data_IF_399631631410
#
_entry.id   IF_399631631410
#
_cell.length_a   1.000
_cell.length_b   1.000
_cell.length_c   1.000
_cell.angle_alpha   90.00
_cell.angle_beta   90.00
_cell.angle_gamma   90.00
#
_symmetry.space_group_name_H-M   'P 1'
#
loop_
_entity.id
_entity.type
_entity.pdbx_description
1 polymer ?
#
# COMPACT_ATOMS: atom_id res chain seq x y z
N UNK A 1 4.13 -4.17 -11.74
CA UNK A 1 3.63 -5.25 -12.30
C UNK A 1 3.76 -5.71 -10.10
N UNK A 2 2.98 -6.50 -9.82
CA UNK A 2 2.58 -7.34 -8.38
C UNK A 2 3.54 -7.47 -8.05
N UNK A 3 4.07 -8.00 -6.87
CA UNK A 3 4.94 -8.77 -6.24
C UNK A 3 4.08 -9.81 -6.43
N UNK A 4 4.68 -11.22 -6.37
CA UNK A 4 4.04 -12.51 -6.45
C UNK A 4 3.40 -12.93 -5.02
N UNK A 5 3.75 -12.15 -3.83
CA UNK A 5 3.24 -12.86 -2.63
C UNK A 5 1.96 -11.39 -2.24
N UNK A 6 1.54 -10.94 -3.27
CA UNK A 6 0.65 -10.09 -3.04
C UNK A 6 -0.17 -9.54 -4.25
N UNK A 7 0.01 -10.57 -5.10
CA UNK A 7 -0.57 -10.75 -6.45
C UNK A 7 -2.36 -11.05 -6.15
N UNK A 8 -3.15 -10.20 -6.93
CA UNK A 8 -4.47 -10.42 -6.39
C UNK A 8 -5.04 -9.52 -4.97
N UNK A 9 -4.30 -9.48 -4.40
CA UNK A 9 -4.50 -9.31 -3.31
C UNK A 9 -4.40 -7.71 -2.58
N UNK A 10 -3.86 -6.88 -3.59
CA UNK A 10 -3.79 -5.29 -3.22
C UNK A 10 -4.12 -4.68 -4.20
N UNK A 11 -5.23 -3.79 -4.19
CA UNK A 11 -5.63 -2.97 -5.05
C UNK A 11 -5.65 -1.40 -4.13
N UNK A 12 -5.85 -0.39 -5.22
CA UNK A 12 -5.99 1.15 -4.46
C UNK A 12 -7.48 1.55 -4.89
N UNK A 13 -8.06 2.24 -4.20
CA UNK A 13 -9.34 3.64 -4.32
C UNK A 13 -9.35 4.16 -5.30
N UNK A 14 -8.78 3.49 -6.28
CA UNK A 14 -8.96 4.42 -7.72
C UNK A 14 -10.42 5.70 -7.78
N UNK A 15 -11.69 5.46 -7.99
CA UNK A 15 -12.14 6.54 -7.72
C UNK A 15 -11.83 7.80 -6.53
N UNK A 16 -11.12 7.82 -5.47
CA UNK A 16 -10.80 8.75 -4.69
C UNK A 16 -9.54 9.39 -4.97
N UNK A 17 -8.59 9.09 -5.93
CA UNK A 17 -7.35 9.63 -6.32
C UNK A 17 -7.92 10.77 -6.60
N UNK A 18 -8.76 11.15 -6.96
CA UNK A 18 -9.17 12.92 -7.10
C UNK A 18 -9.57 13.70 -5.74
N UNK A 19 -9.77 12.96 -4.82
CA UNK A 19 -9.87 13.84 -3.70
C UNK A 19 -8.15 13.36 -2.39
N UNK A 20 -7.84 13.04 -3.34
CA UNK A 20 -6.13 13.19 -2.70
C UNK A 20 -5.80 11.16 -2.00
N UNK A 21 -6.89 10.88 -1.72
CA UNK A 21 -6.41 9.26 -0.95
C UNK A 21 -5.78 8.34 -2.18
N UNK A 22 -4.75 8.17 -1.70
CA UNK A 22 -3.87 7.18 -2.54
C UNK A 22 -3.55 6.03 -1.74
N UNK A 23 -4.20 5.63 -0.61
CA UNK A 23 -4.18 4.31 0.29
C UNK A 23 -4.01 3.01 -0.34
N UNK A 24 -3.56 2.02 -0.13
CA UNK A 24 -3.68 0.50 -0.47
C UNK A 24 -4.25 -0.25 0.22
N UNK A 25 -5.34 -0.74 -0.31
CA UNK A 25 -6.00 -2.10 0.51
C UNK A 25 -5.03 -3.72 0.28
N UNK A 26 -4.96 -4.00 1.37
CA UNK A 26 -4.72 -5.26 1.48
C UNK A 26 -5.37 -6.34 1.92
N UNK A 27 -6.04 -7.18 1.03
CA UNK A 27 -7.19 -8.51 1.34
C UNK A 27 -6.65 -9.30 1.71
N UNK A 28 -7.35 -10.63 2.62
CA UNK A 28 -6.77 -11.70 3.29
C UNK A 28 -5.45 -11.86 3.63
N UNK A 29 -5.39 -10.52 4.79
CA UNK A 29 -4.04 -10.46 5.25
C UNK A 29 -3.59 -11.61 6.01
N UNK A 30 -2.34 -11.99 6.22
CA UNK A 30 -1.71 -13.20 6.47
C UNK A 30 -0.89 -12.78 7.60
N UNK A 31 -0.31 -13.98 8.63
CA UNK A 31 0.44 -13.36 9.60
C UNK A 31 1.77 -12.85 8.94
N UNK A 32 2.33 -13.37 8.20
CA UNK A 32 3.80 -13.06 7.33
C UNK A 32 3.74 -11.71 6.64
N UNK A 33 2.19 -10.94 6.73
CA UNK A 33 2.77 -9.60 6.03
C UNK A 33 2.72 -8.44 6.82
N UNK A 34 2.87 -8.96 8.18
CA UNK A 34 3.24 -8.48 9.16
C UNK A 34 4.87 -7.45 9.01
N UNK A 35 4.97 -6.49 8.99
CA UNK A 35 6.33 -5.93 8.63
C UNK A 35 6.16 -4.03 8.37
N UNK A 36 7.14 -3.19 7.92
CA UNK A 36 7.45 -2.48 7.16
C UNK A 36 7.31 -1.89 6.00
N UNK A 37 6.48 -0.85 5.66
CA UNK A 37 5.92 -0.34 4.47
C UNK A 37 6.29 0.83 4.01
N UNK A 38 6.56 0.92 2.60
CA UNK A 38 6.97 2.66 2.42
C UNK A 38 5.44 2.86 1.45
N UNK A 39 5.30 3.97 1.58
CA UNK A 39 4.05 4.05 0.20
C UNK A 39 4.85 5.85 0.06
N UNK A 40 5.18 5.59 -1.33
CA UNK A 40 5.70 6.22 -2.00
C UNK A 40 5.65 6.98 -3.26
N UNK A 41 5.24 8.39 -3.00
CA UNK A 41 4.18 9.53 -4.75
C UNK A 41 5.57 10.43 -5.10
N UNK A 42 5.67 9.80 -6.45
CA UNK A 42 6.55 11.33 -7.14
C UNK A 42 5.71 11.38 -8.13
N UNK A 43 5.70 12.32 -8.37
CA UNK A 43 5.24 13.75 -9.43
C UNK A 43 6.16 14.64 -9.65
N UNK A 44 6.31 14.52 -11.24
CA UNK A 44 7.39 15.55 -11.24
C UNK A 44 8.55 15.49 -10.66
N UNK A 45 9.08 16.59 -10.13
CA UNK A 45 10.32 16.66 -9.27
C UNK A 45 9.59 16.93 -7.94
N UNK A 46 8.49 16.17 -7.48
CA UNK A 46 8.31 15.84 -6.43
C UNK A 46 8.69 14.92 -6.01
N UNK A 47 8.79 14.14 -4.55
CA UNK A 47 9.19 12.76 -4.12
C UNK A 47 8.52 13.00 -2.38
N UNK A 48 7.86 12.33 -2.28
CA UNK A 48 7.26 11.91 -0.83
C UNK A 48 7.21 10.69 -0.38
N UNK A 49 7.85 10.20 0.44
CA UNK A 49 7.59 9.28 1.55
C UNK A 49 7.11 8.69 2.95
N UNK A 50 6.24 7.82 3.20
CA UNK A 50 6.20 7.50 4.43
C UNK A 50 6.16 6.37 4.70
N UNK A 51 6.73 5.95 5.90
CA UNK A 51 6.87 4.67 6.73
C UNK A 51 6.06 3.89 7.40
N UNK A 52 5.35 2.51 7.22
CA UNK A 52 3.68 2.57 8.18
C UNK A 52 4.28 0.98 8.26
N UNK A 53 4.28 0.81 9.99
CA UNK A 53 4.63 -1.15 10.61
C UNK A 53 3.04 -1.19 10.25
N UNK A 54 3.01 -2.31 9.72
CA UNK A 54 1.85 -3.25 9.64
C UNK A 54 1.88 -4.21 10.82
N UNK A 55 0.94 -4.09 11.66
CA UNK A 55 0.90 -5.49 12.61
C UNK A 55 -0.52 -6.47 12.53
N UNK A 56 0.03 -7.67 11.95
CA UNK A 56 -1.34 -8.59 12.22
C UNK A 56 -1.59 -9.02 13.81
N UNK A 57 -3.20 -8.79 13.81
CA UNK A 57 -3.89 -9.27 15.11
C UNK A 57 -3.38 -11.41 14.71
N UNK A 58 -3.02 -11.74 15.93
CA UNK A 58 -3.14 -12.80 16.48
C UNK A 58 -4.51 -13.47 16.20
#
# INVERSE_FOLDING_TARGET
KQDERYQGRTEFFRSEFRAGNMSLHLKKVRSSDKGSYTCVVSFNDTYHDVLIELQVAG
#
